data_IF_350042880793
#
_entry.id   IF_350042880793
#
_cell.length_a   1.000
_cell.length_b   1.000
_cell.length_c   1.000
_cell.angle_alpha   90.00
_cell.angle_beta   90.00
_cell.angle_gamma   90.00
#
_symmetry.space_group_name_H-M   'P 1'
#
loop_
_entity.id
_entity.type
_entity.pdbx_description
1 polymer ?
#
# COMPACT_ATOMS: atom_id res chain seq x y z
N UNK A 1 12.72 12.99 14.88
CA UNK A 1 12.58 12.87 13.48
C UNK A 1 12.46 14.09 12.72
N UNK A 2 13.39 14.84 11.79
CA UNK A 2 12.58 15.96 11.13
C UNK A 2 11.77 16.19 10.52
N UNK A 3 11.07 15.18 10.17
CA UNK A 3 9.54 15.25 9.63
C UNK A 3 8.38 14.18 10.07
N UNK A 4 8.01 14.22 11.28
CA UNK A 4 6.75 13.61 12.09
C UNK A 4 5.94 13.38 11.57
N UNK A 5 5.12 15.10 10.71
CA UNK A 5 4.12 14.64 10.10
C UNK A 5 3.76 13.44 8.96
N UNK A 6 4.86 13.66 7.77
CA UNK A 6 5.26 12.42 6.77
C UNK A 6 5.34 11.29 7.76
N UNK A 7 5.94 10.99 8.91
CA UNK A 7 5.98 9.48 9.04
C UNK A 7 4.61 9.01 9.78
N UNK A 8 3.54 9.96 10.49
CA UNK A 8 2.32 9.76 10.93
C UNK A 8 1.37 9.47 9.35
N UNK A 9 1.63 10.43 8.20
CA UNK A 9 0.88 10.32 7.32
C UNK A 9 1.28 9.17 6.58
N UNK A 10 2.22 8.64 6.50
CA UNK A 10 3.01 6.90 5.76
C UNK A 10 1.88 6.28 6.56
N UNK A 11 1.91 6.32 8.19
CA UNK A 11 1.04 5.33 9.05
C UNK A 11 -0.31 5.69 8.03
N UNK A 12 -1.07 6.71 8.30
CA UNK A 12 -2.62 6.54 7.52
C UNK A 12 -2.69 5.69 6.13
N UNK A 13 -2.00 6.49 5.28
CA UNK A 13 -1.39 6.02 3.84
C UNK A 13 -1.50 4.04 3.54
N UNK A 14 -0.15 3.59 4.70
CA UNK A 14 -0.20 3.06 4.56
C UNK A 14 -1.31 1.72 4.75
N UNK A 15 -2.08 1.92 6.39
CA UNK A 15 -2.99 1.27 6.87
C UNK A 15 -4.32 1.45 5.68
N UNK A 16 -4.77 2.35 5.26
CA UNK A 16 -5.69 2.92 4.31
C UNK A 16 -5.17 1.83 3.13
N UNK A 17 -4.26 1.48 2.65
CA UNK A 17 -3.95 0.92 1.19
C UNK A 17 -4.43 -0.66 1.76
N UNK A 18 -3.42 -0.82 2.72
CA UNK A 18 -3.80 -2.47 3.71
C UNK A 18 -5.28 -2.50 3.78
N UNK A 19 -6.40 -1.95 3.88
CA UNK A 19 -7.77 -1.87 3.84
C UNK A 19 -7.95 -2.64 2.66
N UNK A 20 -7.32 -1.58 1.69
CA UNK A 20 -8.18 -1.53 -0.02
C UNK A 20 -7.43 -3.07 -0.06
N UNK A 21 -6.45 -3.97 -0.30
CA UNK A 21 -5.82 -4.62 -0.38
C UNK A 21 -6.61 -5.55 0.12
N UNK A 22 -6.65 -5.32 1.60
CA UNK A 22 -7.53 -6.79 2.03
C UNK A 22 -9.05 -7.05 1.79
N UNK A 23 -9.53 -5.84 0.94
CA UNK A 23 -10.66 -5.61 0.17
C UNK A 23 -10.93 -6.66 -0.89
N UNK A 24 -9.32 -6.67 -1.86
CA UNK A 24 -9.25 -7.21 -2.97
C UNK A 24 -8.93 -9.16 -2.26
N UNK A 25 -8.24 -9.56 -1.38
CA UNK A 25 -8.15 -10.31 -0.75
C UNK A 25 -9.88 -11.10 -0.30
N UNK A 26 -10.95 -10.49 -0.69
CA UNK A 26 -12.43 -10.98 -0.57
C UNK A 26 -12.92 -11.54 -1.48
N UNK A 27 -12.50 -11.38 -2.94
CA UNK A 27 -12.83 -11.44 -4.50
C UNK A 27 -13.56 -13.08 -4.49
N UNK A 28 -12.27 -14.26 -4.24
CA UNK A 28 -12.77 -15.45 -3.73
C UNK A 28 -11.94 -16.29 -2.89
N UNK A 29 -11.90 -16.06 -1.98
CA UNK A 29 -11.57 -15.94 -0.08
C UNK A 29 -11.96 -17.75 -0.06
N UNK A 30 -10.73 -18.69 0.55
CA UNK A 30 -11.03 -19.65 1.19
C UNK A 30 -11.94 -19.34 2.35
N UNK A 31 -13.85 -20.15 2.58
CA UNK A 31 -14.11 -19.93 3.62
C UNK A 31 -13.57 -19.50 5.19
N UNK A 32 -12.75 -20.52 5.39
CA UNK A 32 -11.82 -20.19 6.89
C UNK A 32 -10.78 -18.95 6.52
N UNK A 33 -10.30 -18.01 6.14
CA UNK A 33 -10.01 -17.44 5.63
C UNK A 33 -11.04 -15.69 5.91
N UNK A 34 -12.14 -15.61 5.28
CA UNK A 34 -13.02 -15.03 5.59
C UNK A 34 -12.99 -13.98 6.55
N UNK A 35 -13.09 -14.80 8.28
CA UNK A 35 -13.14 -14.02 9.25
C UNK A 35 -11.78 -13.62 9.84
N UNK A 36 -10.59 -13.88 8.93
CA UNK A 36 -9.46 -13.30 9.75
C UNK A 36 -9.24 -12.26 8.20
N UNK A 37 -9.96 -11.80 7.36
CA UNK A 37 -9.70 -11.22 6.05
C UNK A 37 -10.63 -9.77 6.91
N UNK A 38 -11.20 -10.33 7.00
CA UNK A 38 -12.61 -8.85 7.69
C UNK A 38 -11.77 -8.40 8.82
N UNK A 39 -11.48 -8.92 9.68
CA UNK A 39 -10.52 -8.88 11.22
C UNK A 39 -9.49 -7.95 10.49
N UNK A 40 -8.85 -8.40 9.48
CA UNK A 40 -7.57 -7.72 9.37
C UNK A 40 -7.72 -6.05 8.23
N UNK A 41 -9.20 -6.13 7.84
CA UNK A 41 -9.46 -4.95 7.07
C UNK A 41 -10.19 -3.79 7.97
N UNK A 42 -10.63 -4.59 9.31
CA UNK A 42 -11.09 -3.62 10.13
C UNK A 42 -9.90 -2.68 11.11
N UNK A 43 -9.08 -3.80 11.49
CA UNK A 43 -7.91 -3.26 12.13
C UNK A 43 -7.18 -1.93 10.91
N UNK A 44 -6.99 -2.13 9.83
CA UNK A 44 -6.08 -1.30 9.05
C UNK A 44 -6.86 -0.09 8.83
N UNK A 45 -8.18 -0.41 8.73
CA UNK A 45 -9.10 0.79 8.70
C UNK A 45 -9.17 1.98 9.99
N UNK A 46 -9.20 0.73 10.90
CA UNK A 46 -8.94 1.32 12.26
C UNK A 46 -7.41 2.36 12.67
N UNK A 47 -6.81 1.77 12.28
CA UNK A 47 -5.22 2.18 11.96
C UNK A 47 -4.93 3.09 11.40
N UNK A 48 -5.43 3.36 10.14
CA UNK A 48 -5.79 4.82 9.03
C UNK A 48 -6.15 6.06 9.95
N UNK A 49 -7.37 5.99 10.91
CA UNK A 49 -8.13 6.41 11.18
C UNK A 49 -7.30 7.40 12.17
N UNK A 50 -6.58 6.46 13.48
CA UNK A 50 -6.21 6.78 14.45
C UNK A 50 -4.74 7.85 13.86
N UNK A 51 -4.14 6.89 13.47
CA UNK A 51 -2.39 7.91 12.32
C UNK A 51 -3.19 9.08 11.78
N UNK A 52 -4.50 8.92 11.04
CA UNK A 52 -4.57 9.82 10.23
C UNK A 52 -5.39 11.11 11.42
N UNK A 53 -5.94 11.08 12.44
CA UNK A 53 -6.20 11.49 13.25
C UNK A 53 -4.55 12.52 13.92
N UNK A 54 -4.07 11.76 14.58
CA UNK A 54 -2.64 12.11 14.83
C UNK A 54 -2.00 13.23 13.44
N UNK A 55 -2.07 12.82 12.36
CA UNK A 55 -1.30 13.70 11.76
C UNK A 55 -1.99 15.32 11.24
N UNK A 56 -3.12 15.18 11.35
CA UNK A 56 -3.95 16.30 11.72
C UNK A 56 -3.74 17.12 12.55
N UNK A 57 -3.35 16.47 14.09
CA UNK A 57 -3.30 17.35 15.19
C UNK A 57 -1.38 17.68 15.23
N UNK A 58 -0.91 17.00 14.17
CA UNK A 58 0.63 17.41 13.81
C UNK A 58 0.58 18.23 13.11
N UNK A 59 -0.37 18.83 11.86
CA UNK A 59 -0.47 19.74 10.63
C UNK A 59 1.27 20.55 10.41
N UNK A 60 0.97 21.57 11.46
CA UNK A 60 2.13 22.44 11.36
C UNK A 60 3.57 21.76 11.54
N UNK A 61 3.63 20.59 11.81
CA UNK A 61 5.08 19.89 11.89
C UNK A 61 5.51 20.11 10.48
N UNK A 62 7.10 20.06 10.19
CA UNK A 62 7.66 20.10 8.87
C UNK A 62 7.39 19.29 8.09
N UNK A 63 7.53 18.84 6.62
CA UNK A 63 7.32 18.09 6.23
C UNK A 63 8.32 18.25 4.45
N UNK A 64 8.58 16.70 4.09
CA UNK A 64 9.53 17.20 2.63
C UNK A 64 8.45 17.78 1.66
N UNK A 65 7.15 17.37 1.92
CA UNK A 65 6.39 17.86 0.76
C UNK A 65 6.16 19.44 0.62
N UNK A 66 6.67 20.29 1.78
CA UNK A 66 6.76 21.81 1.72
C UNK A 66 7.64 22.38 0.63
N UNK A 67 7.94 21.35 0.32
CA UNK A 67 9.14 22.09 -0.76
C UNK A 67 8.15 21.82 -2.20
N UNK A 68 8.68 22.65 -3.02
CA UNK A 68 7.73 23.07 -4.50
C UNK A 68 7.81 22.01 -5.38
N UNK A 69 9.82 21.18 -5.87
CA UNK A 69 10.11 20.68 -6.40
C UNK A 69 9.96 18.99 -6.16
N UNK A 70 9.72 18.79 -4.86
CA UNK A 70 9.50 17.69 -3.73
C UNK A 70 8.10 17.30 -4.63
N UNK A 71 7.35 17.87 -3.83
CA UNK A 71 5.83 18.21 -4.35
C UNK A 71 5.38 17.77 -5.38
N UNK A 72 6.62 18.34 -6.57
CA UNK A 72 5.98 18.29 -7.91
C UNK A 72 6.57 17.32 -8.61
N UNK A 73 7.82 16.34 -8.24
CA UNK A 73 7.77 15.44 -8.44
C UNK A 73 7.05 14.25 -7.77
N UNK A 74 6.44 14.13 -6.45
CA UNK A 74 5.42 13.56 -5.72
C UNK A 74 3.89 12.97 -6.74
N UNK A 75 3.74 14.36 -7.49
CA UNK A 75 2.19 14.57 -8.18
C UNK A 75 2.41 14.14 -9.78
N UNK A 76 3.84 13.90 -9.98
CA UNK A 76 4.07 13.56 -11.72
C UNK A 76 3.94 12.00 -11.34
N UNK A 77 4.53 11.61 -10.38
CA UNK A 77 4.25 9.76 -10.52
C UNK A 77 3.38 9.33 -10.66
N UNK A 78 2.94 9.71 -8.83
CA UNK A 78 1.26 9.53 -8.51
C UNK A 78 0.76 9.68 -9.62
N UNK A 79 0.07 10.67 -10.47
CA UNK A 79 -0.79 10.85 -11.71
C UNK A 79 -0.62 9.79 -13.02
N UNK A 80 0.99 9.94 -13.39
CA UNK A 80 1.33 9.40 -14.41
C UNK A 80 0.96 7.75 -13.78
N UNK A 81 1.27 7.30 -13.00
CA UNK A 81 0.94 5.91 -12.80
C UNK A 81 -0.14 5.59 -12.67
N UNK A 82 -1.10 6.28 -11.84
CA UNK A 82 -2.49 6.04 -12.01
C UNK A 82 -3.12 5.89 -13.22
N UNK A 83 -2.61 6.90 -14.08
CA UNK A 83 -3.37 6.69 -15.68
C UNK A 83 -2.46 5.19 -16.06
N UNK A 84 -1.49 5.33 -16.16
CA UNK A 84 -0.96 3.92 -16.76
C UNK A 84 -1.56 2.55 -16.10
N UNK A 85 -1.99 2.93 -15.03
CA UNK A 85 -2.62 1.56 -13.68
C UNK A 85 -3.88 1.54 -14.27
N UNK A 86 -4.85 2.85 -14.78
CA UNK A 86 -5.89 2.59 -15.27
C UNK A 86 -5.85 2.02 -16.65
N UNK A 87 -5.06 2.43 -17.76
CA UNK A 87 -5.26 1.88 -18.73
C UNK A 87 -4.90 0.71 -18.90
N UNK A 88 -4.03 0.07 -18.62
CA UNK A 88 -3.56 -1.47 -18.26
C UNK A 88 -4.95 -2.26 -17.55
N UNK A 89 -5.74 -1.71 -16.53
CA UNK A 89 -6.51 -2.57 -16.08
C UNK A 89 -7.64 -2.24 -17.42
N UNK A 90 -8.01 -1.38 -18.32
CA UNK A 90 -9.15 -1.32 -19.06
C UNK A 90 -8.41 -2.36 -19.82
N UNK A 91 -7.10 -2.64 -20.99
CA UNK A 91 -6.82 -3.44 -21.47
C UNK A 91 -6.81 -4.91 -21.09
N UNK A 92 -6.37 -5.26 -20.12
CA UNK A 92 -6.81 -6.42 -19.47
C UNK A 92 -8.41 -6.39 -19.21
N UNK A 93 -9.09 -5.72 -18.80
CA UNK A 93 -10.47 -5.59 -18.97
C UNK A 93 -11.64 -6.48 -20.38
N UNK A 94 -10.90 -5.89 -21.90
CA UNK A 94 -11.00 -5.69 -22.90
C UNK A 94 -10.56 -6.95 -23.39
N UNK A 95 -9.53 -7.85 -22.65
CA UNK A 95 -8.87 -8.72 -23.11
C UNK A 95 -9.33 -9.91 -22.10
N UNK A 96 -10.52 -10.29 -21.27
CA UNK A 96 -11.12 -10.65 -20.46
C UNK A 96 -9.92 -11.35 -19.62
N UNK A 97 -8.89 -10.97 -19.24
CA UNK A 97 -8.28 -11.22 -18.10
C UNK A 97 -8.52 -10.37 -17.01
N UNK A 98 -9.47 -10.80 -16.55
CA UNK A 98 -9.71 -9.98 -15.13
C UNK A 98 -9.05 -10.35 -13.83
N UNK A 99 -8.50 -11.66 -13.78
CA UNK A 99 -7.50 -12.16 -12.92
C UNK A 99 -6.48 -11.19 -13.08
N UNK A 100 -5.75 -10.80 -14.00
CA UNK A 100 -4.55 -10.22 -13.86
C UNK A 100 -4.25 -8.84 -13.72
N UNK A 101 -5.93 -8.21 -13.40
CA UNK A 101 -6.18 -6.61 -12.99
C UNK A 101 -5.28 -6.59 -11.81
N UNK A 102 -5.40 -7.17 -10.58
CA UNK A 102 -4.55 -7.26 -9.56
C UNK A 102 -3.20 -6.99 -9.49
N UNK A 103 -2.64 -8.24 -9.95
CA UNK A 103 -0.91 -8.64 -10.24
C UNK A 103 -0.35 -7.08 -11.32
N UNK A 104 -0.99 -6.55 -12.18
CA UNK A 104 -1.03 -5.04 -12.82
C UNK A 104 -0.61 -4.12 -12.09
N UNK A 105 -2.01 -3.85 -11.12
CA UNK A 105 -1.84 -2.77 -10.57
C UNK A 105 -0.96 -3.10 -8.81
N UNK A 106 -0.62 -4.17 -8.64
CA UNK A 106 0.14 -4.68 -7.60
C UNK A 106 1.83 -3.78 -8.19
N UNK A 107 1.74 -4.14 -9.81
CA UNK A 107 3.03 -3.86 -9.86
C UNK A 107 3.39 -2.53 -10.46
N UNK A 108 2.52 -2.16 -10.40
CA UNK A 108 2.10 -0.20 -10.99
C UNK A 108 2.70 0.38 -9.02
N UNK A 109 2.12 -0.27 -8.01
CA UNK A 109 1.93 -0.03 -6.82
C UNK A 109 3.21 0.33 -6.45
N UNK A 110 4.00 -1.12 -6.84
CA UNK A 110 5.85 -1.32 -6.28
C UNK A 110 6.53 -0.18 -6.82
N UNK A 111 6.10 -0.24 -8.34
CA UNK A 111 7.27 0.93 -9.17
C UNK A 111 7.14 2.19 -8.25
N UNK A 112 5.80 2.52 -8.15
CA UNK A 112 5.21 3.73 -7.21
C UNK A 112 6.50 4.26 -6.29
N UNK A 113 6.60 2.87 -4.99
CA UNK A 113 7.36 3.07 -3.99
C UNK A 113 8.99 3.12 -4.64
N UNK A 114 9.31 2.72 -5.50
CA UNK A 114 10.49 3.03 -6.10
C UNK A 114 10.81 4.64 -6.38
N UNK A 115 9.48 4.96 -6.91
CA UNK A 115 10.29 6.25 -7.27
C UNK A 115 9.64 7.36 -6.15
N UNK A 116 8.57 6.98 -4.98
CA UNK A 116 8.71 8.10 -3.68
C UNK A 116 10.10 7.44 -3.02
N UNK A 117 10.72 6.63 -3.36
CA UNK A 117 12.18 6.75 -2.58
C UNK A 117 13.12 8.26 -2.98
N UNK A 118 12.84 8.33 -3.93
CA UNK A 118 13.79 9.43 -4.15
C UNK A 118 12.90 11.20 -3.97
N UNK A 119 11.61 10.61 -3.85
CA UNK A 119 11.09 12.09 -2.93
C UNK A 119 10.73 12.48 -1.87
N UNK A 120 10.90 11.19 -0.77
CA UNK A 120 10.82 10.99 0.39
C UNK A 120 12.27 10.71 1.05
N UNK A 121 13.11 10.61 -0.05
CA UNK A 121 14.48 10.11 0.62
C UNK A 121 14.50 8.76 1.46
N UNK A 122 13.67 8.09 2.10
CA UNK A 122 13.50 6.97 2.73
C UNK A 122 13.67 5.48 1.99
N UNK A 123 14.98 4.99 2.60
CA UNK A 123 15.09 3.33 1.77
C UNK A 123 14.29 2.67 2.39
N UNK A 124 13.30 2.85 3.31
CA UNK A 124 12.59 1.97 3.24
C UNK A 124 11.51 1.40 2.11
N UNK A 125 11.00 2.68 1.86
CA UNK A 125 10.35 2.34 0.54
C UNK A 125 10.64 1.10 -0.73
N UNK A 126 12.09 1.24 -0.72
CA UNK A 126 12.91 -0.13 -1.70
C UNK A 126 12.07 -1.16 -0.43
N UNK A 127 12.46 -1.75 0.29
CA UNK A 127 12.15 -2.59 1.03
C UNK A 127 10.71 -3.26 1.06
N UNK A 128 10.02 -2.13 1.07
CA UNK A 128 8.75 -2.39 0.85
C UNK A 128 7.87 -2.75 -0.43
N UNK A 129 8.85 -2.17 -1.68
CA UNK A 129 8.33 -2.73 -2.97
C UNK A 129 9.14 -3.95 -3.53
N UNK A 130 10.38 -4.32 -2.79
CA UNK A 130 11.24 -5.36 -2.98
C UNK A 130 9.93 -6.66 -1.76
N UNK A 131 9.87 -6.49 -0.97
CA UNK A 131 8.11 -7.21 -0.27
C UNK A 131 7.14 -7.48 -1.37
N UNK A 132 6.61 -6.65 -1.79
CA UNK A 132 5.59 -6.58 -3.00
C UNK A 132 5.86 -7.26 -3.82
N UNK A 133 7.11 -6.96 -4.19
CA UNK A 133 7.61 -7.88 -5.75
C UNK A 133 7.65 -9.72 -5.44
N UNK A 134 7.64 -9.68 -4.12
CA UNK A 134 7.66 -11.12 -4.15
C UNK A 134 6.64 -11.47 -3.73
N UNK A 135 5.59 -10.81 -2.96
CA UNK A 135 3.91 -11.46 -2.96
C UNK A 135 3.55 -11.30 -4.54
N UNK A 136 3.85 -10.30 -5.34
CA UNK A 136 3.50 -10.39 -6.66
C UNK A 136 3.71 -11.76 -7.41
N UNK A 137 4.92 -12.57 -7.28
CA UNK A 137 5.64 -13.18 -8.02
C UNK A 137 5.05 -14.35 -7.15
N UNK A 138 5.27 -14.75 -6.16
CA UNK A 138 4.36 -15.70 -5.15
C UNK A 138 2.72 -16.09 -5.53
N UNK A 139 2.36 -14.80 -6.01
CA UNK A 139 0.68 -15.07 -6.00
C UNK A 139 0.29 -16.42 -7.22
N UNK A 140 1.03 -16.12 -8.18
CA UNK A 140 0.78 -17.03 -9.34
C UNK A 140 1.18 -18.67 -8.83
N UNK A 141 1.62 -18.89 -8.36
CA UNK A 141 2.04 -20.38 -7.69
C UNK A 141 0.77 -20.64 -6.77
N UNK A 142 0.97 -19.45 -5.94
CA UNK A 142 0.01 -19.82 -4.04
C UNK A 142 -1.49 -20.08 -5.09
N UNK A 143 -2.08 -18.89 -5.45
CA UNK A 143 -3.44 -18.54 -6.04
C UNK A 143 -3.70 -20.31 -7.01
N UNK A 144 -2.67 -20.96 -7.69
CA UNK A 144 -2.63 -22.13 -8.35
C UNK A 144 -3.46 -23.45 -7.30
N UNK A 145 -2.31 -23.52 -6.39
CA UNK A 145 -2.31 -24.30 -5.10
C UNK A 145 -3.62 -24.33 -4.22
N UNK A 146 -3.54 -23.17 -4.10
CA UNK A 146 -5.24 -23.27 -3.20
C UNK A 146 -6.55 -22.74 -4.02
N UNK A 147 -6.42 -23.13 -4.87
CA UNK A 147 -7.44 -22.70 -5.84
C UNK A 147 -8.37 -21.68 -5.78
N UNK A 148 -7.76 -20.18 -5.48
CA UNK A 148 -8.54 -19.04 -5.52
C UNK A 148 -7.99 -18.12 -6.20
N UNK A 149 -8.52 -16.61 -6.13
CA UNK A 149 -8.30 -15.72 -6.93
C UNK A 149 -6.84 -15.22 -7.02
N UNK A 150 -6.37 -14.77 -7.93
CA UNK A 150 -4.69 -14.08 -7.68
C UNK A 150 -4.82 -12.97 -6.41
N UNK A 151 -6.17 -12.14 -7.01
CA UNK A 151 -6.35 -11.26 -6.01
C UNK A 151 -6.11 -11.28 -4.41
N UNK A 152 -6.80 -12.41 -4.08
CA UNK A 152 -6.81 -13.00 -2.78
C UNK A 152 -5.72 -13.01 -2.15
N UNK A 153 -4.23 -13.67 -2.79
CA UNK A 153 -3.11 -13.55 -2.31
C UNK A 153 -2.49 -12.44 -2.59
N UNK A 154 -2.34 -11.82 -3.62
CA UNK A 154 -1.94 -10.34 -3.27
C UNK A 154 -2.66 -9.73 -2.58
N UNK A 155 -4.09 -9.26 -2.46
CA UNK A 155 -4.63 -8.96 -1.31
C UNK A 155 -4.03 -9.33 0.29
N UNK A 156 -3.93 -10.45 0.13
CA UNK A 156 -3.61 -10.52 1.70
C UNK A 156 -1.75 -10.49 1.96
N UNK A 157 -1.24 -10.88 0.94
CA UNK A 157 0.47 -10.21 0.81
C UNK A 157 0.71 -9.09 0.58
N UNK A 158 0.45 -7.99 0.30
CA UNK A 158 0.15 -6.63 0.29
C UNK A 158 -0.40 -6.22 1.15
N UNK A 159 -1.52 -6.56 1.20
CA UNK A 159 -2.11 -6.12 2.85
C UNK A 159 -1.53 -5.97 4.03
N UNK A 160 -0.55 -7.23 4.14
CA UNK A 160 0.11 -7.27 5.43
C UNK A 160 1.23 -6.68 5.24
N UNK A 161 1.85 -6.51 4.04
CA UNK A 161 3.29 -6.22 3.99
C UNK A 161 2.69 -4.23 4.83
N UNK A 162 2.06 -3.59 4.01
CA UNK A 162 1.61 -2.40 4.05
C UNK A 162 1.12 -1.90 5.85
N UNK A 163 0.48 -2.99 6.47
CA UNK A 163 -0.13 -2.85 7.48
C UNK A 163 1.14 -3.29 9.00
N UNK A 164 1.86 -3.61 8.13
CA UNK A 164 3.07 -4.24 9.02
C UNK A 164 4.21 -2.58 8.74
N UNK A 165 4.50 -2.09 7.84
CA UNK A 165 4.85 -0.55 7.59
C UNK A 165 4.16 -0.06 7.71
N UNK A 166 3.17 0.20 8.26
CA UNK A 166 1.94 1.38 8.75
C UNK A 166 2.39 1.37 10.38
N UNK A 167 2.17 0.10 10.73
CA UNK A 167 2.72 0.30 12.31
C UNK A 167 4.31 0.43 12.68
N UNK A 168 5.03 0.12 11.80
CA UNK A 168 6.47 0.52 11.69
C UNK A 168 6.89 1.74 11.81
N UNK A 169 5.89 3.26 11.29
CA UNK A 169 6.03 3.96 10.93
C UNK A 169 5.10 4.66 12.28
N UNK A 170 4.17 4.19 12.77
CA UNK A 170 3.32 4.74 13.89
C UNK A 170 4.43 4.32 14.86
N UNK A 171 5.08 3.42 15.50
CA UNK A 171 5.99 3.11 16.33
C UNK A 171 6.85 4.52 16.48
N UNK A 172 7.49 4.08 15.21
CA UNK A 172 8.67 5.41 15.24
C UNK A 172 8.46 6.51 15.54
N UNK A 173 7.28 7.09 14.89
CA UNK A 173 6.64 8.43 15.36
C UNK A 173 6.78 8.49 16.70
N UNK A 174 5.75 7.77 17.71
CA UNK A 174 6.09 7.60 19.10
C UNK A 174 7.52 7.16 19.68
N UNK A 175 8.23 6.61 19.58
CA UNK A 175 9.35 6.21 20.05
C UNK A 175 10.17 7.95 19.78
N UNK A 176 10.58 8.46 18.88
CA UNK A 176 11.07 9.65 18.85
C UNK A 176 10.65 11.08 18.77
N UNK A 177 9.28 10.82 19.43
CA UNK A 177 8.85 11.89 19.86
C UNK A 177 9.18 12.48 21.68
N UNK A 178 9.68 11.20 22.04
CA UNK A 178 10.80 11.58 23.64
C UNK A 178 12.29 11.33 23.48
#
# INVERSE_FOLDING_TARGET
MEFLRDQLMSGTIFSLFSFCWFGWAQEKPRPNWRLGLGLASSAALLLSIFSGVLSYYNWDAPSILNNATHFGWYLLFAIGEFIVALIGALILIKLKRSDDIAPWISFIVLTHFIGLKFVFQDSSLFVLAGLMLLVLLLSYPLAARFKVARSAIIGIGNGTVLFLFAIINLSLAFIFEH
#
